data_IF_619173075795
#
_entry.id   IF_619173075795
#
_cell.length_a   1.000
_cell.length_b   1.000
_cell.length_c   1.000
_cell.angle_alpha   90.00
_cell.angle_beta   90.00
_cell.angle_gamma   90.00
#
_symmetry.space_group_name_H-M   'P 1'
#
loop_
_entity.id
_entity.type
_entity.pdbx_description
1 polymer ?
#
# COMPACT_ATOMS: atom_id res chain seq x y z
N UNK A 1 -3.84 47.12 -48.41
CA UNK A 1 -3.62 46.65 -46.91
C UNK A 1 -4.89 46.22 -46.35
N UNK A 2 -4.60 45.10 -45.56
CA UNK A 2 -5.37 44.77 -44.72
C UNK A 2 -5.45 43.18 -44.39
N UNK A 3 -4.28 42.81 -43.48
CA UNK A 3 -4.35 41.49 -43.00
C UNK A 3 -5.05 41.26 -42.04
N UNK A 4 -6.08 39.96 -42.14
CA UNK A 4 -6.74 39.47 -40.59
C UNK A 4 -6.18 39.04 -40.37
N UNK A 5 -5.52 38.97 -38.90
CA UNK A 5 -5.03 37.77 -38.15
C UNK A 5 -6.30 36.64 -37.17
N UNK A 6 -6.49 35.42 -37.79
CA UNK A 6 -7.77 34.83 -36.83
C UNK A 6 -7.04 34.53 -36.07
N UNK A 7 -7.11 34.78 -34.81
CA UNK A 7 -6.46 34.14 -33.96
C UNK A 7 -7.36 32.83 -33.49
N UNK A 8 -7.24 31.50 -33.31
CA UNK A 8 -7.81 30.34 -32.72
C UNK A 8 -7.48 30.21 -31.21
N UNK A 9 -8.84 31.07 -30.05
CA UNK A 9 -8.21 30.46 -28.78
C UNK A 9 -9.05 28.70 -29.03
N UNK A 10 -7.91 28.05 -28.43
CA UNK A 10 -8.42 26.42 -28.02
C UNK A 10 -9.05 26.57 -26.86
N UNK A 11 -10.40 26.60 -26.32
CA UNK A 11 -10.91 26.29 -24.84
C UNK A 11 -10.91 24.88 -24.78
N UNK A 12 -10.25 24.16 -24.28
CA UNK A 12 -10.01 23.52 -23.59
C UNK A 12 -11.30 22.34 -22.59
N UNK A 13 -12.44 22.94 -22.88
CA UNK A 13 -13.72 22.37 -22.14
C UNK A 13 -13.74 21.29 -21.50
N UNK A 14 -12.27 20.39 -20.96
CA UNK A 14 -12.75 19.14 -20.65
C UNK A 14 -14.08 18.95 -19.84
N UNK A 15 -14.97 17.99 -20.60
CA UNK A 15 -16.92 17.87 -20.10
C UNK A 15 -16.11 16.33 -19.24
N UNK A 16 -15.95 17.22 -17.87
CA UNK A 16 -16.15 15.81 -17.05
C UNK A 16 -17.31 15.29 -17.05
N UNK A 17 -17.29 13.70 -16.94
CA UNK A 17 -18.18 13.07 -16.66
C UNK A 17 -19.01 12.93 -15.50
N UNK A 18 -20.47 13.18 -14.97
CA UNK A 18 -20.90 12.51 -14.06
C UNK A 18 -20.30 12.09 -13.03
N UNK A 19 -19.50 12.48 -11.53
CA UNK A 19 -18.74 11.57 -10.64
C UNK A 19 -20.47 10.80 -10.53
N UNK A 20 -20.15 9.08 -10.25
CA UNK A 20 -21.08 8.62 -9.44
C UNK A 20 -20.91 9.03 -8.00
N UNK A 21 -22.18 8.65 -7.52
CA UNK A 21 -22.54 8.72 -5.95
C UNK A 21 -21.43 7.71 -4.98
N UNK A 22 -20.32 6.76 -5.25
CA UNK A 22 -19.33 6.38 -4.65
C UNK A 22 -17.86 7.24 -4.99
N UNK A 23 -17.86 7.91 -6.03
CA UNK A 23 -16.76 9.25 -6.46
C UNK A 23 -17.06 10.21 -5.65
N UNK A 24 -18.14 10.48 -5.74
CA UNK A 24 -18.57 11.77 -4.58
C UNK A 24 -18.44 11.81 -3.50
N UNK A 25 -18.58 10.70 -2.55
CA UNK A 25 -18.55 9.96 -1.11
C UNK A 25 -17.02 10.19 -1.00
N UNK A 26 -16.18 9.13 -1.87
CA UNK A 26 -14.60 9.56 -1.92
C UNK A 26 -14.09 10.44 -2.19
N UNK A 27 -14.40 11.65 -3.07
CA UNK A 27 -13.99 12.95 -2.69
C UNK A 27 -14.20 13.76 -1.23
N UNK A 28 -15.33 13.72 -0.89
CA UNK A 28 -16.30 14.71 0.68
C UNK A 28 -15.18 14.26 1.36
N UNK A 29 -14.61 12.31 1.47
CA UNK A 29 -14.07 12.15 2.57
C UNK A 29 -12.61 12.08 2.85
N UNK A 30 -11.67 12.49 1.24
CA UNK A 30 -10.87 12.49 1.05
C UNK A 30 -10.52 13.58 1.28
N UNK A 31 -11.65 15.10 0.97
CA UNK A 31 -11.27 16.68 1.49
C UNK A 31 -11.42 16.81 2.88
N UNK A 32 -12.71 16.21 3.76
CA UNK A 32 -12.62 16.30 5.28
C UNK A 32 -11.17 15.80 6.04
N UNK A 33 -10.75 14.89 5.38
CA UNK A 33 -9.78 14.13 5.95
C UNK A 33 -8.02 15.33 5.28
N UNK A 34 -7.83 15.75 4.31
CA UNK A 34 -6.83 16.66 3.95
C UNK A 34 -7.39 17.96 5.01
N UNK A 35 -8.52 18.50 4.70
CA UNK A 35 -9.12 19.07 6.17
C UNK A 35 -8.13 19.19 7.10
N UNK A 36 -8.65 18.28 7.83
CA UNK A 36 -8.44 17.45 9.21
C UNK A 36 -6.74 17.70 9.45
N UNK A 37 -5.65 17.34 8.64
CA UNK A 37 -4.56 17.06 8.36
C UNK A 37 -3.51 18.94 8.90
N UNK A 38 -4.60 19.73 8.84
CA UNK A 38 -4.35 20.77 8.70
C UNK A 38 -4.54 21.77 10.14
N UNK A 39 -4.19 20.93 11.24
CA UNK A 39 -4.53 21.53 12.56
C UNK A 39 -3.52 23.00 12.75
N UNK A 40 -2.04 23.08 13.33
CA UNK A 40 -1.78 24.68 13.56
C UNK A 40 -0.21 24.83 12.87
N UNK A 41 0.09 23.77 12.25
CA UNK A 41 1.27 23.61 11.18
C UNK A 41 1.03 23.43 9.93
N UNK A 42 1.76 23.76 9.05
CA UNK A 42 1.45 23.56 7.52
C UNK A 42 1.59 22.96 6.87
N UNK A 43 1.30 22.45 5.99
CA UNK A 43 2.20 21.11 4.62
C UNK A 43 2.35 21.55 3.35
N UNK A 44 3.46 21.19 3.15
CA UNK A 44 3.62 20.89 1.33
C UNK A 44 2.85 19.98 0.78
N UNK A 45 2.91 20.03 -0.16
CA UNK A 45 2.21 18.63 -1.66
C UNK A 45 2.61 17.11 -0.87
N UNK A 46 4.02 17.62 -0.93
CA UNK A 46 4.33 15.84 -0.57
C UNK A 46 4.52 15.19 0.57
N UNK A 47 4.27 16.33 1.96
CA UNK A 47 3.66 16.38 3.41
C UNK A 47 2.41 15.55 3.06
N UNK A 48 1.66 16.18 2.60
CA UNK A 48 0.00 16.07 2.25
C UNK A 48 -0.47 14.64 1.61
N UNK A 49 0.71 14.11 0.57
CA UNK A 49 0.23 13.11 -0.07
C UNK A 49 0.90 12.01 0.95
N UNK A 50 2.18 12.18 1.58
CA UNK A 50 2.47 11.18 2.67
C UNK A 50 1.25 10.39 3.68
N UNK A 51 0.14 11.87 4.13
CA UNK A 51 -0.49 11.92 5.10
C UNK A 51 -2.01 11.37 4.69
N UNK A 52 -2.15 11.14 3.35
CA UNK A 52 -3.56 11.54 2.35
C UNK A 52 -4.25 10.38 2.62
N UNK A 53 -3.75 9.08 3.39
CA UNK A 53 -4.40 7.56 3.50
C UNK A 53 -4.39 6.82 2.51
N UNK A 54 -3.28 7.12 1.73
CA UNK A 54 -3.24 6.43 0.56
C UNK A 54 -3.61 6.98 -0.56
N UNK A 55 -4.29 7.58 -0.93
CA UNK A 55 -5.34 8.65 -1.96
C UNK A 55 -4.32 8.98 -3.05
N UNK A 56 -4.81 8.84 -4.07
CA UNK A 56 -3.58 9.24 -5.55
C UNK A 56 -3.50 10.70 -5.27
N UNK A 57 -2.23 11.35 -5.92
CA UNK A 57 -1.82 12.72 -5.74
C UNK A 57 -2.46 13.43 -6.98
N UNK A 58 -3.28 13.08 -8.00
CA UNK A 58 -4.26 13.55 -9.14
C UNK A 58 -5.41 13.91 -8.22
N UNK A 59 -6.01 13.16 -7.31
CA UNK A 59 -7.27 13.30 -6.20
C UNK A 59 -6.84 14.31 -5.13
N UNK A 60 -5.80 14.33 -4.49
CA UNK A 60 -5.25 14.84 -3.33
C UNK A 60 -4.86 16.58 -4.07
N UNK A 61 -4.78 16.45 -5.71
CA UNK A 61 -4.56 18.00 -6.11
C UNK A 61 -5.69 18.47 -6.47
N UNK A 62 -6.61 17.74 -6.97
CA UNK A 62 -8.15 18.10 -7.55
C UNK A 62 -8.83 18.80 -5.74
N UNK A 63 -8.92 18.12 -5.34
CA UNK A 63 -9.14 18.74 -3.46
C UNK A 63 -8.66 19.99 -3.09
N UNK A 64 -7.41 19.88 -3.29
CA UNK A 64 -6.39 21.12 -3.10
C UNK A 64 -6.99 22.23 -3.96
N UNK A 65 -7.34 21.86 -5.34
CA UNK A 65 -7.59 23.03 -5.71
C UNK A 65 -9.09 23.63 -5.86
N UNK A 66 -9.75 22.37 -5.01
CA UNK A 66 -11.22 22.77 -4.70
C UNK A 66 -11.28 23.58 -3.40
N UNK A 67 -10.46 23.46 -2.83
CA UNK A 67 -10.32 23.98 -1.03
C UNK A 67 -9.69 25.56 -1.21
N UNK A 68 -8.71 25.70 -2.27
CA UNK A 68 -8.09 27.21 -2.28
C UNK A 68 -9.47 27.62 -3.30
N UNK A 69 -9.75 26.95 -4.06
CA UNK A 69 -11.08 28.17 -4.97
C UNK A 69 -12.46 28.47 -4.18
N UNK A 70 -12.76 27.72 -3.39
CA UNK A 70 -13.18 27.88 -1.92
C UNK A 70 -12.76 28.96 -0.80
N UNK A 71 -11.61 29.37 -0.95
CA UNK A 71 -10.86 30.21 0.18
C UNK A 71 -11.02 29.51 1.61
N UNK A 72 -10.82 27.80 1.45
CA UNK A 72 -10.43 27.11 2.74
C UNK A 72 -9.31 26.82 3.26
N UNK A 73 -8.28 27.04 2.23
CA UNK A 73 -6.68 27.14 2.38
C UNK A 73 -6.31 28.14 1.71
N UNK A 74 -5.34 28.95 1.72
CA UNK A 74 -4.25 29.27 0.91
C UNK A 74 -2.93 28.93 0.69
N UNK A 75 -2.28 29.49 -0.27
CA UNK A 75 -0.98 28.78 -0.22
C UNK A 75 -0.10 29.62 -0.33
N UNK A 76 1.13 29.79 0.61
CA UNK A 76 2.63 30.61 0.73
C UNK A 76 3.77 29.66 0.36
N UNK A 77 4.20 30.15 -0.83
CA UNK A 77 5.21 29.01 -1.65
C UNK A 77 4.80 27.86 -1.60
N UNK A 78 5.56 26.66 -1.24
CA UNK A 78 4.91 25.30 -1.36
C UNK A 78 4.49 25.02 -0.43
N UNK A 79 4.15 25.56 0.54
CA UNK A 79 3.45 25.76 1.45
C UNK A 79 1.39 25.64 1.68
N UNK A 80 0.41 24.86 1.84
CA UNK A 80 -0.86 24.91 2.49
C UNK A 80 -0.90 25.24 3.86
N UNK A 81 -1.83 26.32 4.03
CA UNK A 81 -2.55 26.80 4.99
C UNK A 81 -4.10 27.01 4.94
N UNK A 82 -4.48 26.36 6.41
CA UNK A 82 -5.82 26.53 6.72
C UNK A 82 -6.06 28.23 6.89
N UNK A 83 -6.85 28.67 6.38
CA UNK A 83 -7.43 30.38 6.47
C UNK A 83 -8.22 29.99 7.84
N UNK A 84 -7.87 31.70 8.20
CA UNK A 84 -8.01 31.63 9.88
C UNK A 84 -9.93 31.67 9.81
N UNK A 85 -10.68 31.82 9.01
CA UNK A 85 -11.87 32.08 9.09
C UNK A 85 -12.34 30.28 9.06
N UNK A 86 -11.99 29.17 8.53
CA UNK A 86 -12.32 28.37 8.81
C UNK A 86 -12.03 27.31 9.84
N UNK A 87 -10.83 27.82 10.67
CA UNK A 87 -10.51 27.40 11.95
C UNK A 87 -11.82 27.34 12.85
N UNK A 88 -12.77 28.73 12.64
CA UNK A 88 -13.87 28.74 13.74
C UNK A 88 -15.04 27.40 13.85
N UNK A 89 -14.55 27.49 12.54
CA UNK A 89 -16.63 26.55 11.94
C UNK A 89 -15.96 24.75 12.83
N UNK A 90 -14.99 24.22 12.49
CA UNK A 90 -14.30 22.56 11.96
C UNK A 90 -14.46 22.64 13.51
N UNK A 91 -14.96 22.69 14.65
CA UNK A 91 -14.97 22.15 16.00
C UNK A 91 -15.78 20.82 16.47
N UNK A 92 -16.44 20.52 15.17
CA UNK A 92 -17.01 19.18 15.47
C UNK A 92 -17.21 17.53 14.69
N UNK A 93 -16.02 17.94 14.02
CA UNK A 93 -15.49 16.56 13.39
C UNK A 93 -15.00 15.94 14.23
N UNK A 94 -15.53 14.45 14.77
CA UNK A 94 -15.81 13.37 15.50
C UNK A 94 -14.12 12.67 14.64
N UNK A 95 -13.05 12.90 15.47
CA UNK A 95 -11.88 12.56 15.26
C UNK A 95 -11.55 11.41 14.96
N UNK A 96 -11.23 10.49 13.51
CA UNK A 96 -11.09 9.74 13.18
C UNK A 96 -9.64 10.12 13.04
N UNK A 97 -9.12 10.23 14.30
CA UNK A 97 -7.41 10.18 14.38
C UNK A 97 -6.78 9.12 14.61
N UNK A 98 -6.28 8.60 13.67
CA UNK A 98 -5.59 7.37 13.66
C UNK A 98 -3.93 8.35 14.42
N UNK A 99 -3.57 7.79 15.50
CA UNK A 99 -2.42 8.00 16.04
C UNK A 99 -1.23 8.00 14.78
N UNK A 100 -0.65 8.45 14.51
CA UNK A 100 0.73 7.91 13.83
C UNK A 100 1.35 7.47 14.79
N UNK A 101 1.98 6.25 14.45
CA UNK A 101 3.00 4.93 15.21
C UNK A 101 4.29 5.65 15.79
N UNK A 102 4.74 5.76 17.08
CA UNK A 102 5.33 6.24 17.46
C UNK A 102 6.63 5.50 17.04
N UNK A 103 7.25 7.02 16.37
CA UNK A 103 8.63 6.37 15.70
C UNK A 103 9.79 5.97 16.39
N UNK A 104 9.92 5.18 17.68
CA UNK A 104 10.90 5.57 18.90
C UNK A 104 11.54 4.03 18.89
N UNK A 105 11.14 3.11 18.35
CA UNK A 105 11.82 1.82 18.27
C UNK A 105 12.55 1.05 17.42
N UNK A 106 12.62 2.22 16.22
CA UNK A 106 13.36 1.37 14.88
C UNK A 106 15.11 1.87 14.98
N UNK A 107 15.72 2.65 15.85
CA UNK A 107 17.18 3.07 15.63
C UNK A 107 17.92 1.89 16.05
N UNK A 108 17.21 1.09 16.96
CA UNK A 108 18.03 -0.15 17.75
C UNK A 108 18.70 -1.31 16.79
N UNK A 109 17.69 -1.73 16.32
CA UNK A 109 17.77 -2.70 15.37
C UNK A 109 18.56 -2.24 13.76
N UNK A 110 18.49 -1.66 13.80
CA UNK A 110 19.69 -0.67 12.16
C UNK A 110 21.45 -0.61 12.21
N UNK A 111 21.77 -1.64 13.60
CA UNK A 111 22.99 -1.53 13.93
C UNK A 111 23.61 -2.35 13.54
N UNK A 112 22.95 -3.73 12.56
CA UNK A 112 23.75 -4.54 11.87
C UNK A 112 23.41 -4.05 10.29
N UNK A 113 24.55 -3.57 9.71
CA UNK A 113 24.74 -3.44 8.43
C UNK A 113 24.32 -4.92 7.79
N UNK A 114 22.76 -4.87 7.31
CA UNK A 114 22.35 -5.83 6.24
C UNK A 114 23.14 -5.59 5.05
N UNK A 115 23.66 -6.58 4.05
CA UNK A 115 23.82 -6.77 2.92
C UNK A 115 22.81 -5.65 1.53
N UNK A 116 23.47 -5.31 0.89
CA UNK A 116 22.56 -4.60 0.24
C UNK A 116 21.69 -5.39 -0.51
N UNK A 117 19.94 -4.61 -0.55
CA UNK A 117 19.09 -5.51 -1.12
C UNK A 117 19.80 -6.27 -2.79
N UNK A 118 18.90 -7.70 -3.12
CA UNK A 118 19.33 -8.30 -3.60
C UNK A 118 19.37 -7.55 -5.48
N UNK A 119 19.56 -7.93 -6.35
CA UNK A 119 19.95 -7.66 -7.65
C UNK A 119 18.90 -7.92 -8.46
N UNK A 120 17.48 -7.40 -8.25
CA UNK A 120 16.47 -7.59 -8.89
C UNK A 120 16.39 -6.75 -9.64
N UNK A 121 15.87 -7.41 -11.31
CA UNK A 121 15.30 -6.18 -12.18
C UNK A 121 14.98 -5.13 -11.78
N UNK A 122 14.21 -3.90 -12.49
CA UNK A 122 13.60 -2.99 -12.57
C UNK A 122 11.63 -3.78 -12.51
N UNK A 123 11.10 -3.26 -11.60
CA UNK A 123 9.85 -4.04 -11.53
C UNK A 123 8.63 -3.91 -12.54
N UNK A 124 8.06 -4.64 -12.88
CA UNK A 124 7.29 -4.32 -14.33
C UNK A 124 5.62 -4.02 -13.52
N UNK A 125 5.04 -3.32 -14.21
CA UNK A 125 3.25 -3.36 -13.77
C UNK A 125 2.76 -4.52 -14.11
N UNK A 126 2.55 -4.91 -15.24
CA UNK A 126 2.08 -6.21 -15.92
C UNK A 126 1.93 -7.47 -14.71
N UNK A 127 3.28 -7.32 -14.06
CA UNK A 127 3.52 -8.49 -13.03
C UNK A 127 3.17 -8.54 -11.87
N UNK A 128 2.70 -7.34 -11.33
CA UNK A 128 2.17 -6.61 -9.97
C UNK A 128 3.36 -6.02 -9.60
N UNK A 129 4.45 -6.10 -9.75
CA UNK A 129 5.72 -6.11 -8.75
C UNK A 129 5.88 -5.13 -7.96
N UNK A 130 5.20 -5.16 -6.98
CA UNK A 130 5.78 -3.94 -5.62
C UNK A 130 6.58 -4.67 -4.54
N UNK A 131 7.63 -3.55 -4.61
CA UNK A 131 8.68 -4.27 -3.38
C UNK A 131 8.24 -3.40 -2.00
N UNK A 132 8.47 -3.86 -1.27
CA UNK A 132 8.76 -3.48 0.36
C UNK A 132 9.85 -2.34 0.06
N UNK A 133 9.47 -1.43 0.87
CA UNK A 133 10.53 0.04 1.58
C UNK A 133 11.44 -0.63 2.59
N UNK A 134 12.98 -0.49 2.55
CA UNK A 134 13.37 -0.72 3.68
C UNK A 134 12.54 -0.91 5.16
N UNK A 135 12.11 0.42 5.46
CA UNK A 135 11.22 0.51 6.17
C UNK A 135 10.10 -0.51 6.65
N UNK A 136 9.65 -1.12 5.70
CA UNK A 136 8.30 -2.06 5.83
C UNK A 136 9.13 -3.34 5.71
N UNK A 137 10.12 -3.82 5.09
CA UNK A 137 10.99 -4.68 5.43
C UNK A 137 11.56 -5.07 6.96
N UNK A 138 11.74 -3.89 7.54
CA UNK A 138 12.69 -4.01 9.28
C UNK A 138 11.02 -4.17 10.19
N UNK A 139 10.26 -3.61 9.76
CA UNK A 139 8.97 -3.78 10.07
C UNK A 139 8.19 -5.10 10.26
N UNK A 140 8.03 -5.68 9.53
CA UNK A 140 7.72 -7.16 8.94
C UNK A 140 8.83 -8.14 9.68
N UNK A 141 10.39 -7.74 9.58
CA UNK A 141 11.13 -8.75 10.21
C UNK A 141 10.83 -8.68 12.09
N UNK A 142 10.57 -7.48 12.28
CA UNK A 142 11.03 -7.62 13.35
C UNK A 142 9.45 -8.30 13.99
N UNK A 143 8.47 -8.37 13.68
CA UNK A 143 6.89 -8.83 13.93
C UNK A 143 7.12 -10.18 13.41
N UNK A 144 8.11 -10.87 12.68
CA UNK A 144 8.16 -12.17 12.33
C UNK A 144 9.29 -12.84 13.31
N UNK A 145 10.08 -12.38 14.08
CA UNK A 145 11.21 -12.44 14.98
C UNK A 145 10.47 -13.64 15.94
N UNK A 146 9.75 -13.00 16.79
CA UNK A 146 9.22 -14.59 17.62
C UNK A 146 8.83 -15.43 16.75
N UNK A 147 8.83 -16.07 15.56
CA UNK A 147 8.30 -17.08 15.07
C UNK A 147 9.56 -17.64 14.17
N UNK A 148 10.60 -16.78 13.58
CA UNK A 148 11.85 -17.60 13.31
C UNK A 148 12.42 -17.58 14.67
N UNK A 149 12.49 -16.97 15.66
CA UNK A 149 13.46 -17.91 16.80
C UNK A 149 12.71 -19.19 17.32
N UNK A 150 11.40 -19.55 17.12
CA UNK A 150 10.69 -20.80 17.25
C UNK A 150 10.91 -21.57 15.81
N UNK A 151 11.90 -21.51 15.47
CA UNK A 151 11.94 -22.36 13.46
C UNK A 151 10.59 -22.48 12.93
N UNK A 152 9.36 -21.40 13.14
CA UNK A 152 8.57 -22.26 12.51
C UNK A 152 8.57 -21.56 11.03
N UNK A 153 7.65 -22.45 10.20
CA UNK A 153 7.39 -22.42 8.81
C UNK A 153 6.72 -21.22 8.44
N UNK A 154 7.21 -20.81 7.59
CA UNK A 154 6.63 -18.96 7.20
C UNK A 154 6.46 -19.49 5.28
N UNK A 155 5.58 -19.30 4.69
CA UNK A 155 4.79 -19.28 3.77
C UNK A 155 4.74 -17.78 3.41
N UNK A 156 5.57 -17.39 1.92
CA UNK A 156 5.51 -16.03 1.60
C UNK A 156 4.69 -16.07 0.23
N UNK A 157 3.50 -15.20 -0.23
CA UNK A 157 2.54 -14.77 -1.42
C UNK A 157 2.85 -13.79 -1.65
N UNK A 158 3.41 -13.62 -3.05
CA UNK A 158 3.78 -12.54 -3.70
C UNK A 158 4.18 -11.31 -2.83
N UNK A 159 5.20 -11.64 -1.91
CA UNK A 159 6.03 -10.84 -0.80
C UNK A 159 7.97 -11.04 -1.36
N UNK A 160 7.95 -10.71 -2.67
CA UNK A 160 9.47 -11.37 -3.48
C UNK A 160 10.79 -10.64 -2.19
N UNK A 161 10.24 -9.38 -1.84
CA UNK A 161 11.60 -9.12 -1.84
C UNK A 161 11.63 -8.77 0.20
N UNK A 162 10.90 -9.84 0.72
CA UNK A 162 10.93 -10.35 2.08
C UNK A 162 11.76 -11.35 2.18
N UNK A 163 11.37 -12.39 0.76
CA UNK A 163 12.19 -13.75 0.93
C UNK A 163 14.02 -13.60 1.72
N UNK A 164 14.63 -12.85 0.07
CA UNK A 164 15.97 -13.18 0.89
C UNK A 164 16.57 -12.13 2.34
N UNK A 165 16.16 -11.87 2.90
CA UNK A 165 15.99 -11.13 4.23
C UNK A 165 15.64 -12.32 5.44
N UNK A 166 14.70 -12.73 5.35
CA UNK A 166 13.97 -14.05 6.13
C UNK A 166 14.55 -15.53 5.74
N UNK A 167 15.11 -15.54 4.58
CA UNK A 167 16.17 -16.59 4.72
C UNK A 167 17.57 -16.27 5.15
N UNK A 168 18.17 -15.20 4.90
CA UNK A 168 19.42 -15.45 5.52
C UNK A 168 19.55 -14.87 7.16
N UNK A 169 18.31 -15.11 7.41
CA UNK A 169 18.00 -14.85 8.70
C UNK A 169 17.92 -16.47 9.33
N UNK A 170 18.00 -17.31 8.81
CA UNK A 170 17.69 -19.04 8.77
C UNK A 170 16.39 -19.15 8.88
N UNK A 171 15.20 -18.69 8.36
CA UNK A 171 14.14 -18.62 8.71
C UNK A 171 13.60 -19.98 7.97
N UNK A 172 12.69 -20.97 8.68
CA UNK A 172 12.18 -21.99 7.58
C UNK A 172 11.00 -21.16 6.48
N UNK A 173 11.65 -20.90 5.53
CA UNK A 173 10.93 -19.92 4.53
C UNK A 173 10.54 -20.70 3.32
N UNK A 174 9.59 -20.31 2.58
CA UNK A 174 9.26 -21.09 1.21
C UNK A 174 8.47 -19.23 0.89
N UNK A 175 8.70 -18.86 -0.84
CA UNK A 175 8.13 -17.80 -1.02
C UNK A 175 7.08 -18.44 -2.91
N UNK A 176 5.81 -18.26 -3.02
CA UNK A 176 4.97 -18.48 -3.62
C UNK A 176 4.69 -17.32 -4.48
N UNK A 177 5.00 -17.42 -5.95
CA UNK A 177 5.22 -16.11 -6.70
C UNK A 177 4.66 -16.53 -8.23
N UNK A 178 3.94 -15.88 -8.77
CA UNK A 178 3.18 -16.00 -10.46
C UNK A 178 4.47 -15.50 -11.08
N UNK A 179 5.64 -14.41 -10.60
CA UNK A 179 6.22 -14.36 -11.47
C UNK A 179 7.43 -15.04 -11.59
N UNK A 180 7.46 -15.62 -13.27
CA UNK A 180 8.79 -16.33 -13.44
C UNK A 180 10.44 -15.31 -13.24
N UNK A 181 10.42 -14.38 -13.60
CA UNK A 181 11.87 -13.54 -13.66
C UNK A 181 12.13 -13.23 -12.31
N UNK A 182 10.85 -12.96 -11.45
CA UNK A 182 11.28 -12.66 -9.66
C UNK A 182 12.00 -13.68 -9.17
N UNK A 183 11.60 -15.26 -9.58
CA UNK A 183 12.13 -16.24 -9.00
C UNK A 183 13.77 -16.31 -9.77
N UNK A 184 13.45 -15.89 -11.23
CA UNK A 184 15.01 -16.48 -12.16
C UNK A 184 15.80 -15.60 -10.97
N UNK A 185 15.49 -14.07 -11.16
CA UNK A 185 16.52 -13.06 -10.29
C UNK A 185 16.84 -13.69 -8.85
N UNK A 186 16.14 -14.31 -8.03
CA UNK A 186 16.20 -14.84 -6.77
C UNK A 186 17.14 -16.04 -7.25
N UNK A 187 17.23 -16.88 -7.95
CA UNK A 187 18.24 -17.76 -8.39
C UNK A 187 19.33 -17.75 -8.65
N UNK A 188 19.47 -16.24 -9.46
CA UNK A 188 20.59 -16.11 -9.91
C UNK A 188 21.82 -15.61 -9.12
N UNK A 189 21.31 -14.98 -8.01
CA UNK A 189 21.42 -13.98 -6.55
C UNK A 189 22.08 -15.35 -5.57
N UNK A 190 21.98 -16.79 -6.44
CA UNK A 190 21.64 -17.78 -5.06
C UNK A 190 21.13 -18.67 -4.22
N UNK A 191 19.95 -18.15 -4.42
CA UNK A 191 18.83 -19.02 -3.59
C UNK A 191 18.14 -20.32 -4.69
N UNK A 192 18.63 -21.15 -4.29
CA UNK A 192 18.30 -22.43 -4.65
C UNK A 192 17.19 -23.26 -4.29
N UNK A 193 16.51 -22.76 -2.92
CA UNK A 193 15.95 -23.33 -2.71
C UNK A 193 14.31 -22.58 -1.72
N UNK A 194 13.17 -22.69 -1.76
CA UNK A 194 12.13 -22.20 -0.95
C UNK A 194 11.80 -21.27 -2.09
N UNK A 195 12.07 -21.39 -3.30
CA UNK A 195 10.75 -20.73 -4.31
C UNK A 195 10.06 -21.47 -5.46
N UNK A 196 8.99 -21.19 -5.29
CA UNK A 196 7.61 -22.15 -5.89
C UNK A 196 7.13 -20.95 -6.86
N UNK A 197 7.05 -21.54 -8.42
CA UNK A 197 6.23 -21.26 -9.40
C UNK A 197 4.83 -21.06 -9.09
N UNK A 198 3.84 -20.36 -8.54
CA UNK A 198 2.56 -20.70 -8.18
C UNK A 198 1.71 -19.43 -8.46
N UNK A 199 0.79 -19.76 -9.61
CA UNK A 199 -0.40 -18.87 -9.63
C UNK A 199 -1.05 -19.28 -8.71
N UNK A 200 -1.69 -18.36 -7.54
CA UNK A 200 -2.50 -18.45 -6.16
C UNK A 200 -4.06 -18.29 -6.78
N UNK A 201 -4.47 -18.00 -7.74
CA UNK A 201 -5.92 -18.34 -8.18
C UNK A 201 -5.90 -19.90 -8.47
N UNK A 202 -4.93 -20.59 -8.49
CA UNK A 202 -5.21 -22.33 -8.52
C UNK A 202 -5.16 -23.17 -7.45
N UNK A 203 -5.61 -23.73 -7.22
CA UNK A 203 -5.67 -25.06 -6.09
C UNK A 203 -4.11 -25.58 -5.81
N UNK A 204 -3.15 -25.98 -4.92
CA UNK A 204 -1.85 -26.79 -4.96
C UNK A 204 -2.22 -28.35 -5.23
N UNK A 205 -1.91 -28.65 -6.15
CA UNK A 205 -2.01 -30.12 -6.77
C UNK A 205 -1.47 -31.09 -6.02
N UNK A 206 -0.28 -30.70 -5.64
CA UNK A 206 -0.04 -31.33 -3.87
C UNK A 206 0.46 -30.24 -2.85
N UNK A 207 -0.37 -30.34 -2.08
CA UNK A 207 -0.05 -29.72 -0.82
C UNK A 207 0.95 -29.41 0.19
N UNK A 208 1.50 -28.62 -0.56
CA UNK A 208 3.03 -28.55 0.52
C UNK A 208 2.76 -28.24 1.95
N UNK A 209 4.16 -28.95 2.87
CA UNK A 209 4.11 -29.07 4.04
C UNK A 209 3.11 -27.87 4.47
N UNK A 210 2.48 -28.07 5.56
CA UNK A 210 1.64 -27.21 6.34
C UNK A 210 2.71 -26.17 6.61
N UNK A 211 2.10 -24.69 6.98
CA UNK A 211 3.14 -23.89 7.61
C UNK A 211 2.38 -23.31 9.12
N UNK A 212 3.07 -22.33 9.43
CA UNK A 212 2.42 -21.66 11.04
C UNK A 212 2.18 -20.47 10.46
N UNK A 213 2.66 -19.81 9.67
CA UNK A 213 2.15 -18.59 9.27
C UNK A 213 2.41 -18.11 7.38
N UNK A 214 1.15 -17.65 6.91
CA UNK A 214 1.09 -17.04 5.50
C UNK A 214 1.20 -15.51 5.64
N UNK A 215 2.69 -14.91 4.99
CA UNK A 215 2.38 -13.51 4.75
C UNK A 215 2.06 -13.35 3.03
N UNK A 216 1.14 -12.61 3.02
CA UNK A 216 -0.02 -12.32 1.54
C UNK A 216 0.36 -11.21 1.45
N UNK A 217 1.13 -10.60 0.16
CA UNK A 217 0.75 -9.23 -0.25
C UNK A 217 0.09 -8.79 -1.97
N UNK A 218 -0.93 -9.66 -2.05
CA UNK A 218 -2.23 -9.82 -3.45
C UNK A 218 -2.11 -8.34 -4.07
N UNK A 219 -1.84 -8.34 -5.30
CA UNK A 219 -2.40 -7.12 -6.08
C UNK A 219 -3.64 -6.11 -5.90
N UNK A 220 -3.98 -5.26 -5.52
CA UNK A 220 -4.54 -4.31 -4.47
C UNK A 220 -6.56 -4.72 -5.25
N UNK A 221 -6.72 -5.89 -5.91
CA UNK A 221 -8.26 -6.23 -6.32
C UNK A 221 -8.50 -7.41 -5.75
N UNK A 222 -9.95 -7.22 -4.98
CA UNK A 222 -10.50 -8.24 -3.89
C UNK A 222 -10.63 -9.64 -4.44
N UNK A 223 -10.51 -9.80 -5.83
CA UNK A 223 -10.41 -11.54 -6.29
C UNK A 223 -8.65 -11.97 -6.33
N UNK A 224 -8.12 -10.92 -5.99
CA UNK A 224 -6.83 -11.71 -5.90
C UNK A 224 -6.72 -11.59 -4.14
N UNK A 225 -7.06 -11.27 -3.41
CA UNK A 225 -7.10 -11.76 -1.75
C UNK A 225 -8.12 -12.53 -1.54
N UNK A 226 -9.13 -12.61 -2.46
CA UNK A 226 -9.64 -14.03 -2.17
C UNK A 226 -9.22 -15.17 -2.74
N UNK A 227 -8.36 -15.22 -3.70
CA UNK A 227 -6.98 -16.16 -4.00
C UNK A 227 -5.96 -16.55 -3.12
N UNK A 228 -5.42 -15.15 -2.58
CA UNK A 228 -4.62 -15.54 -1.67
C UNK A 228 -5.29 -16.16 0.00
N UNK A 229 -6.39 -15.70 -0.21
CA UNK A 229 -6.83 -16.10 1.43
C UNK A 229 -7.40 -17.51 1.50
N UNK A 230 -7.68 -17.86 0.12
CA UNK A 230 -8.53 -19.61 0.28
C UNK A 230 -6.83 -20.24 -0.22
N UNK A 231 -5.75 -19.61 -0.97
CA UNK A 231 -4.76 -20.52 -0.81
C UNK A 231 -4.15 -21.18 0.91
N UNK A 232 -4.05 -19.39 1.13
CA UNK A 232 -3.76 -19.59 2.82
C UNK A 232 -4.58 -20.86 3.84
N UNK A 233 -5.99 -20.46 3.22
CA UNK A 233 -6.43 -22.09 4.40
C UNK A 233 -5.99 -23.10 3.69
N UNK A 234 -5.51 -23.63 2.29
CA UNK A 234 -4.33 -24.94 2.34
C UNK A 234 -3.54 -25.11 2.95
N UNK A 235 -2.55 -23.94 2.82
CA UNK A 235 -1.38 -24.29 3.26
C UNK A 235 -1.19 -24.59 5.02
N UNK A 236 -2.26 -23.20 5.69
CA UNK A 236 -2.23 -23.17 7.24
C UNK A 236 -2.38 -24.10 7.81
N UNK A 237 -1.58 -24.81 9.32
CA UNK A 237 -2.29 -25.45 10.05
C UNK A 237 -3.30 -24.78 10.89
N UNK A 238 -4.10 -25.98 12.18
CA UNK A 238 -4.99 -25.57 12.69
C UNK A 238 -4.37 -24.02 13.21
N UNK A 239 -5.03 -23.41 13.68
CA UNK A 239 -4.39 -22.27 14.59
C UNK A 239 -3.29 -21.24 13.60
N UNK A 240 -3.18 -22.08 12.66
CA UNK A 240 -1.93 -20.91 11.94
C UNK A 240 -2.42 -19.04 11.81
N UNK A 241 -1.57 -18.44 11.01
CA UNK A 241 -2.04 -17.33 11.20
C UNK A 241 -1.47 -16.64 9.31
N UNK A 242 -2.40 -16.18 9.30
CA UNK A 242 -2.31 -14.83 8.32
C UNK A 242 -2.29 -13.68 8.46
N UNK A 243 -1.00 -13.31 7.84
CA UNK A 243 -1.04 -11.32 7.65
C UNK A 243 -1.11 -10.99 6.57
N UNK A 244 -2.04 -10.55 6.28
CA UNK A 244 -2.57 -10.14 4.72
C UNK A 244 -2.31 -8.58 4.78
N UNK A 245 -1.36 -8.04 3.56
CA UNK A 245 -1.86 -6.50 2.85
C UNK A 245 -3.13 -6.13 2.62
N UNK A 246 -3.64 -4.77 3.02
CA UNK A 246 -4.38 -4.44 2.50
C UNK A 246 -4.49 -2.95 1.85
N UNK A 247 -5.13 -2.36 0.65
CA UNK A 247 -4.72 -1.43 0.48
C UNK A 247 -5.36 -0.27 1.54
N UNK A 248 -4.85 0.81 1.63
CA UNK A 248 -5.24 1.88 2.80
C UNK A 248 -6.69 2.71 2.54
N UNK A 249 -7.68 2.96 3.17
CA UNK A 249 -8.94 3.53 3.39
C UNK A 249 -9.41 4.74 1.92
N UNK A 250 -7.92 5.67 1.21
CA UNK A 250 -8.42 6.34 0.57
C UNK A 250 -7.67 6.71 -0.42
N UNK A 251 -6.96 4.65 -0.92
CA UNK A 251 -6.52 4.55 -2.23
C UNK A 251 -7.48 4.69 -3.65
N UNK A 252 -8.27 4.83 -3.53
CA UNK A 252 -9.64 4.29 -4.65
C UNK A 252 -11.26 4.66 -3.79
N UNK A 253 -11.98 4.91 -5.07
CA UNK A 253 -13.91 5.27 -4.48
C UNK A 253 -14.38 3.85 -3.86
N UNK A 254 -13.73 3.05 -4.26
CA UNK A 254 -14.52 1.08 -3.86
C UNK A 254 -13.66 0.24 -2.17
N UNK A 255 -12.48 1.23 -2.12
CA UNK A 255 -11.75 0.95 -1.26
C UNK A 255 -12.41 0.55 -0.19
N UNK A 256 -13.29 0.90 0.36
CA UNK A 256 -13.94 0.57 1.67
C UNK A 256 -14.81 -0.50 1.39
N UNK A 257 -15.70 -0.57 0.54
CA UNK A 257 -16.55 -1.94 0.12
C UNK A 257 -15.60 -2.80 0.00
N UNK A 258 -14.34 -2.75 -0.28
CA UNK A 258 -13.61 -3.61 -0.98
C UNK A 258 -13.30 -4.63 0.29
N UNK A 259 -12.14 -3.74 1.14
CA UNK A 259 -11.89 -4.14 2.27
C UNK A 259 -12.85 -4.68 3.15
N UNK A 260 -14.37 -4.34 3.11
CA UNK A 260 -15.16 -4.64 3.67
C UNK A 260 -15.42 -6.11 3.45
N UNK A 261 -15.18 -6.35 2.52
CA UNK A 261 -15.32 -7.79 1.33
C UNK A 261 -14.50 -8.46 1.36
N UNK A 262 -13.14 -7.94 1.80
CA UNK A 262 -12.12 -8.84 1.89
C UNK A 262 -12.21 -9.80 3.36
N UNK A 263 -11.91 -8.53 4.59
CA UNK A 263 -12.55 -9.42 5.80
C UNK A 263 -13.70 -10.47 6.03
N UNK A 264 -14.64 -9.93 5.45
CA UNK A 264 -16.24 -10.84 5.21
C UNK A 264 -15.35 -12.10 4.76
N UNK A 265 -14.92 -12.11 3.67
CA UNK A 265 -14.39 -13.08 2.93
C UNK A 265 -13.26 -14.22 3.57
N UNK A 266 -12.37 -13.13 4.59
CA UNK A 266 -11.78 -14.28 5.06
C UNK A 266 -11.93 -14.63 6.16
N UNK A 267 -13.31 -14.40 6.85
CA UNK A 267 -14.17 -14.67 8.09
C UNK A 267 -14.90 -15.88 7.98
N UNK A 268 -15.69 -15.73 6.35
CA UNK A 268 -16.22 -17.24 5.57
C UNK A 268 -15.18 -18.31 5.19
N UNK A 269 -13.68 -18.13 5.01
CA UNK A 269 -12.74 -18.77 4.61
C UNK A 269 -12.33 -19.80 6.09
N UNK A 270 -13.01 -19.12 7.28
CA UNK A 270 -12.66 -19.46 8.52
C UNK A 270 -11.34 -18.85 9.65
N UNK A 271 -10.84 -17.57 9.11
CA UNK A 271 -10.06 -16.82 9.66
C UNK A 271 -10.70 -16.31 11.05
N UNK A 272 -10.07 -15.58 12.09
CA UNK A 272 -10.70 -14.74 13.04
C UNK A 272 -9.67 -13.35 12.56
N UNK A 273 -10.31 -11.94 12.91
CA UNK A 273 -9.65 -10.85 12.77
C UNK A 273 -9.40 -10.83 14.17
N UNK A 274 -7.57 -10.46 14.01
CA UNK A 274 -7.19 -10.55 15.55
C UNK A 274 -6.63 -9.34 15.86
N UNK A 275 -6.29 -8.83 14.82
CA UNK A 275 -5.42 -7.73 15.12
C UNK A 275 -5.30 -6.96 13.15
N UNK A 276 -5.39 -5.27 12.97
CA UNK A 276 -5.16 -4.26 12.70
C UNK A 276 -4.14 -3.15 12.29
N UNK A 277 -3.54 -3.30 12.25
CA UNK A 277 -1.94 -2.56 12.12
C UNK A 277 -1.89 -1.76 11.07
N UNK A 278 -2.72 -0.37 10.91
CA UNK A 278 -2.39 0.40 9.75
C UNK A 278 -1.22 0.99 9.50
N UNK A 279 -0.93 1.53 8.38
CA UNK A 279 0.41 2.20 7.82
C UNK A 279 1.66 1.53 8.62
N UNK A 280 1.43 0.07 8.37
CA UNK A 280 2.72 -0.18 9.00
C UNK A 280 3.46 -1.12 7.49
N UNK A 281 2.77 -1.21 6.22
CA UNK A 281 3.57 -1.41 5.09
C UNK A 281 3.72 -0.30 3.74
N UNK A 282 4.92 -0.08 3.21
CA UNK A 282 5.01 0.97 2.54
C UNK A 282 5.69 0.35 1.36
N UNK A 283 5.30 0.27 -0.11
CA UNK A 283 6.11 0.09 -1.48
C UNK A 283 7.06 1.03 -1.98
N UNK A 284 7.90 0.84 -2.61
CA UNK A 284 8.85 1.82 -3.41
C UNK A 284 8.11 2.26 -4.58
N UNK A 285 7.81 3.07 -5.13
CA UNK A 285 7.20 3.42 -6.20
C UNK A 285 8.37 3.04 -7.39
N UNK A 286 7.60 2.19 -8.76
CA UNK A 286 8.57 1.95 -9.77
C UNK A 286 9.58 3.32 -10.36
N UNK A 287 10.12 3.29 -11.08
CA UNK A 287 11.10 4.28 -11.44
C UNK A 287 10.21 5.13 -12.71
N UNK A 288 9.56 3.55 -13.50
CA UNK A 288 8.57 4.38 -14.75
C UNK A 288 7.73 5.95 -13.79
N UNK A 289 6.98 5.35 -12.71
CA UNK A 289 5.78 6.13 -11.57
C UNK A 289 6.61 7.30 -11.21
N UNK A 290 7.69 7.07 -10.37
CA UNK A 290 8.66 8.04 -10.28
C UNK A 290 8.97 9.48 -11.46
N UNK A 291 9.16 9.04 -12.61
CA UNK A 291 9.30 9.61 -13.58
C UNK A 291 7.90 10.55 -14.02
N UNK A 292 7.20 9.44 -14.35
CA UNK A 292 5.65 10.65 -14.68
C UNK A 292 4.98 11.26 -13.67
N UNK A 293 5.59 11.47 -12.33
CA UNK A 293 5.12 12.55 -11.64
C UNK A 293 6.30 13.16 -10.99
N UNK A 294 7.18 13.51 -11.80
CA UNK A 294 8.33 14.80 -11.84
C UNK A 294 8.03 15.89 -12.56
#
# INVERSE_FOLDING_TARGET
GQMRKQKQTGDSNKTHLPMNETENAYMQRLKLHIIGLFGEKPFNFQEIISLAGGAYPADVLEVLHDLLSKKKLYQDGQAYFLTSCFKQQSVETESFREKPPKKTDIKQVISKQMPAEPGFADPHPADYDWRYTHLSLVELTRRLKPFIDRNAKIALFGAPTLFPRLFRLGAHVTLFDNSPSILKDLQSIGFEKGLIHHNLFYQFSDIPSKCDIVIADPPWYPSFHHAFILRSTELLQKQGMLLLSVPAWLTRPSVIKDRADIVTFAIQAGFDLCEVSPSSLTCESPIFEQIALA
#
